data_IF_924593396537
#
_entry.id   IF_924593396537
#
_cell.length_a   1.000
_cell.length_b   1.000
_cell.length_c   1.000
_cell.angle_alpha   90.00
_cell.angle_beta   90.00
_cell.angle_gamma   90.00
#
_symmetry.space_group_name_H-M   'P 1'
#
loop_
_entity.id
_entity.type
_entity.pdbx_description
1 polymer ?
#
# COMPACT_ATOMS: atom_id res chain seq x y z
N UNK A 1 3.34 45.92 57.54
CA UNK A 1 3.79 44.81 57.15
C UNK A 1 3.78 44.24 55.30
N UNK A 2 3.27 45.45 54.23
CA UNK A 2 2.33 44.85 52.76
C UNK A 2 3.63 45.10 51.95
N UNK A 3 4.83 45.64 52.36
CA UNK A 3 5.89 46.08 51.52
C UNK A 3 6.78 44.52 51.14
N UNK A 4 7.00 44.08 51.45
CA UNK A 4 8.12 42.68 51.39
C UNK A 4 7.50 41.57 50.32
N UNK A 5 5.87 41.27 50.61
CA UNK A 5 5.12 40.41 50.07
C UNK A 5 4.55 40.83 48.35
N UNK A 6 4.89 41.67 48.00
CA UNK A 6 4.55 42.55 46.91
C UNK A 6 6.00 42.55 46.02
N UNK A 7 7.62 42.55 46.77
CA UNK A 7 8.69 42.25 46.06
C UNK A 7 8.70 40.84 45.95
N UNK A 8 8.56 39.77 46.41
CA UNK A 8 8.61 38.55 46.44
C UNK A 8 7.45 38.16 45.18
N UNK A 9 6.98 38.83 45.17
CA UNK A 9 5.61 38.42 44.28
C UNK A 9 6.35 38.78 43.11
N UNK A 10 6.41 40.24 42.72
CA UNK A 10 7.29 40.98 41.88
C UNK A 10 8.40 39.67 41.38
N UNK A 11 9.25 39.27 42.04
CA UNK A 11 10.60 38.81 41.70
C UNK A 11 10.26 37.07 41.11
N UNK A 12 9.43 36.76 41.56
CA UNK A 12 8.25 35.36 41.16
C UNK A 12 7.77 35.14 39.59
N UNK A 13 7.00 36.78 39.57
CA UNK A 13 6.28 36.64 37.96
C UNK A 13 7.88 36.79 37.18
N UNK A 14 8.86 37.67 37.47
CA UNK A 14 9.80 37.55 36.62
C UNK A 14 10.53 36.48 35.95
N UNK A 15 10.91 35.66 37.40
CA UNK A 15 11.60 34.52 37.04
C UNK A 15 10.80 33.15 36.30
N UNK A 16 9.24 33.67 36.70
CA UNK A 16 8.43 33.01 36.16
C UNK A 16 8.48 32.62 34.92
N UNK A 17 8.43 34.10 33.85
CA UNK A 17 8.11 34.52 32.83
C UNK A 17 9.23 34.12 31.77
N UNK A 18 10.43 34.20 32.36
CA UNK A 18 11.66 34.01 31.85
C UNK A 18 11.75 32.53 31.43
N UNK A 19 11.39 31.49 32.19
CA UNK A 19 11.40 30.19 31.66
C UNK A 19 10.56 29.45 30.72
N UNK A 20 9.61 30.34 30.35
CA UNK A 20 8.32 30.09 29.03
C UNK A 20 8.86 30.69 27.86
N UNK A 21 9.46 31.16 27.82
CA UNK A 21 10.12 32.43 26.68
C UNK A 21 11.46 31.57 25.85
N UNK A 22 11.71 30.60 26.47
CA UNK A 22 12.79 29.30 25.63
C UNK A 22 12.33 28.73 24.77
N UNK A 23 11.21 28.68 24.96
CA UNK A 23 10.42 27.13 24.25
C UNK A 23 9.59 28.38 22.85
N UNK A 24 10.08 29.51 22.22
CA UNK A 24 10.10 29.93 21.52
C UNK A 24 10.94 28.97 20.22
N UNK A 25 10.62 28.02 20.03
CA UNK A 25 11.80 27.08 19.11
C UNK A 25 10.61 27.75 17.71
N UNK A 26 11.94 28.43 17.09
CA UNK A 26 11.32 28.98 15.79
C UNK A 26 11.41 27.96 14.84
N UNK A 27 9.74 27.98 14.28
CA UNK A 27 9.46 26.03 13.47
C UNK A 27 9.87 26.77 11.94
N UNK A 28 10.27 27.63 11.55
CA UNK A 28 11.31 27.74 10.35
C UNK A 28 12.95 27.02 10.86
N UNK A 29 13.16 26.37 11.49
CA UNK A 29 14.57 25.53 11.75
C UNK A 29 14.36 24.60 11.18
N UNK A 30 15.07 24.49 9.93
CA UNK A 30 15.69 22.93 9.24
C UNK A 30 15.47 21.62 10.10
N UNK A 31 14.69 20.93 10.00
CA UNK A 31 15.40 19.85 10.73
C UNK A 31 16.62 18.88 10.64
N UNK A 32 17.16 18.67 11.38
CA UNK A 32 18.38 17.87 11.01
C UNK A 32 17.96 16.37 10.50
N UNK A 33 19.00 16.20 9.39
CA UNK A 33 19.08 15.03 8.19
C UNK A 33 19.54 13.62 9.00
N UNK A 34 18.74 13.18 8.96
CA UNK A 34 19.40 11.53 9.52
C UNK A 34 20.12 10.95 8.27
N UNK A 35 21.52 10.59 9.34
CA UNK A 35 22.36 10.07 8.59
C UNK A 35 22.95 8.56 7.83
N UNK A 36 21.87 7.92 8.25
CA UNK A 36 21.56 6.71 7.94
C UNK A 36 20.64 6.15 6.58
N UNK A 37 19.66 8.17 6.04
CA UNK A 37 19.06 7.82 5.10
C UNK A 37 19.79 7.26 3.67
N UNK A 38 19.26 7.03 2.77
CA UNK A 38 19.90 6.83 1.40
C UNK A 38 19.61 8.26 0.86
N UNK A 39 18.83 9.23 0.93
CA UNK A 39 18.59 10.70 0.23
C UNK A 39 19.23 11.53 1.55
N UNK A 40 20.00 11.12 2.18
CA UNK A 40 20.79 12.33 3.26
C UNK A 40 21.33 13.13 2.67
N UNK A 41 22.59 12.75 1.23
CA UNK A 41 23.29 13.89 0.98
C UNK A 41 22.58 14.72 -0.12
N UNK A 42 21.16 13.89 -0.64
CA UNK A 42 20.25 15.24 -1.55
C UNK A 42 19.39 15.85 -0.38
N UNK A 43 19.17 15.60 0.42
CA UNK A 43 18.29 16.37 1.01
C UNK A 43 19.57 17.33 1.93
N UNK A 44 20.89 16.83 2.42
CA UNK A 44 21.66 18.68 2.57
C UNK A 44 22.10 19.05 1.48
N UNK A 45 22.17 18.79 0.32
CA UNK A 45 22.37 19.60 -0.56
C UNK A 45 20.89 20.36 -1.02
N UNK A 46 19.59 19.93 -1.42
CA UNK A 46 18.24 20.93 -0.87
C UNK A 46 18.43 21.72 -0.50
N UNK A 47 18.68 21.52 1.28
CA UNK A 47 18.65 22.24 1.74
C UNK A 47 19.55 23.78 2.46
N UNK A 48 20.63 23.77 1.59
CA UNK A 48 21.78 24.49 1.30
C UNK A 48 21.43 25.52 -0.17
N UNK A 49 20.87 24.76 -0.60
CA UNK A 49 20.10 25.62 -2.03
C UNK A 49 18.75 26.38 -1.64
N UNK A 50 18.62 27.81 -1.77
CA UNK A 50 17.77 28.14 -1.90
C UNK A 50 17.26 29.08 -3.06
N UNK A 51 15.72 27.80 -3.48
CA UNK A 51 15.18 27.62 -4.89
C UNK A 51 14.98 29.11 -5.20
N UNK A 52 14.59 29.54 -6.20
CA UNK A 52 13.93 30.79 -6.70
C UNK A 52 12.69 30.99 -5.63
N UNK A 53 12.18 32.20 -4.95
CA UNK A 53 10.95 32.04 -4.39
C UNK A 53 10.03 32.80 -5.17
N UNK A 54 9.03 32.02 -5.97
CA UNK A 54 7.76 32.27 -6.22
C UNK A 54 7.43 33.63 -6.11
N UNK A 55 6.59 34.67 -6.63
CA UNK A 55 6.80 35.85 -6.11
C UNK A 55 4.58 35.14 -6.19
N UNK A 56 3.57 36.35 -5.71
CA UNK A 56 2.37 35.99 -6.07
C UNK A 56 1.65 36.33 -7.24
N UNK A 57 2.86 37.18 -7.98
CA UNK A 57 2.37 37.18 -9.34
C UNK A 57 2.89 36.65 -10.18
N UNK A 58 3.46 35.12 -9.99
CA UNK A 58 3.63 34.06 -11.03
C UNK A 58 2.35 32.73 -10.43
N UNK A 59 1.69 33.19 -9.62
CA UNK A 59 0.03 32.42 -9.67
C UNK A 59 -0.43 32.29 -11.12
N UNK A 60 -0.43 31.46 -11.31
CA UNK A 60 -1.79 31.25 -12.81
C UNK A 60 -2.83 31.83 -12.57
N UNK A 61 -3.47 32.98 -13.93
CA UNK A 61 -4.47 33.32 -13.35
C UNK A 61 -5.73 32.04 -13.53
N UNK A 62 -6.93 32.10 -12.63
CA UNK A 62 -8.06 31.18 -12.65
C UNK A 62 -8.50 31.01 -13.97
N UNK A 63 -8.60 29.47 -14.46
CA UNK A 63 -8.88 28.99 -15.38
C UNK A 63 -10.41 29.62 -15.67
N UNK A 64 -10.68 30.08 -16.77
CA UNK A 64 -11.88 30.49 -17.29
C UNK A 64 -12.82 29.31 -18.16
N UNK A 65 -12.12 27.90 -17.97
CA UNK A 65 -13.03 27.00 -18.80
C UNK A 65 -13.32 25.96 -18.20
N UNK A 66 -14.24 26.25 -16.70
CA UNK A 66 -14.65 25.87 -15.86
C UNK A 66 -16.46 25.35 -16.41
N UNK A 67 -16.47 23.83 -16.36
CA UNK A 67 -17.81 23.70 -16.71
C UNK A 67 -18.72 24.56 -15.96
N UNK A 68 -19.67 25.05 -16.74
CA UNK A 68 -21.03 25.61 -15.95
C UNK A 68 -22.39 24.49 -15.18
N UNK A 69 -22.44 24.68 -14.05
CA UNK A 69 -23.24 23.74 -13.33
C UNK A 69 -23.99 22.77 -14.33
N UNK A 70 -25.60 23.74 -15.41
CA UNK A 70 -26.01 23.19 -16.48
C UNK A 70 -24.80 22.10 -17.19
N UNK A 71 -24.07 21.97 -17.18
CA UNK A 71 -22.60 21.54 -18.10
C UNK A 71 -22.35 19.72 -17.45
N UNK A 72 -21.99 20.16 -16.27
CA UNK A 72 -21.99 19.53 -15.04
C UNK A 72 -23.26 18.28 -14.87
N UNK A 73 -24.47 18.80 -14.05
CA UNK A 73 -25.66 18.11 -14.28
C UNK A 73 -25.67 16.96 -16.13
N UNK A 74 -25.51 18.05 -16.93
CA UNK A 74 -25.77 17.26 -18.31
C UNK A 74 -24.77 16.14 -18.33
N UNK A 75 -23.25 16.29 -17.67
CA UNK A 75 -22.43 15.45 -17.61
C UNK A 75 -22.54 14.20 -17.10
N UNK A 76 -23.21 14.60 -15.27
CA UNK A 76 -23.79 13.22 -14.85
C UNK A 76 -25.24 12.51 -15.63
N UNK A 77 -25.68 13.06 -15.85
CA UNK A 77 -26.70 12.45 -16.29
C UNK A 77 -26.46 11.59 -17.51
N UNK A 78 -25.36 11.76 -18.22
CA UNK A 78 -25.15 11.31 -19.51
C UNK A 78 -23.97 10.02 -19.03
N UNK A 79 -23.83 10.28 -17.92
CA UNK A 79 -22.57 8.91 -17.26
C UNK A 79 -23.42 8.34 -16.64
N UNK A 80 -24.74 8.45 -16.19
CA UNK A 80 -25.78 7.76 -15.53
C UNK A 80 -26.09 6.63 -16.37
N UNK A 81 -26.50 7.20 -17.78
CA UNK A 81 -27.52 6.59 -18.60
C UNK A 81 -26.18 5.58 -19.40
N UNK A 82 -24.67 5.93 -19.89
CA UNK A 82 -23.75 4.99 -20.04
C UNK A 82 -23.40 3.71 -19.23
N UNK A 83 -23.46 4.40 -17.80
CA UNK A 83 -23.35 3.55 -16.49
C UNK A 83 -24.71 2.16 -16.78
N UNK A 84 -25.65 2.61 -16.76
CA UNK A 84 -26.85 1.73 -16.91
C UNK A 84 -26.92 0.73 -18.18
N UNK A 85 -26.11 1.24 -19.30
CA UNK A 85 -26.42 0.81 -20.45
C UNK A 85 -25.42 -0.41 -20.03
N UNK A 86 -23.92 -0.41 -19.60
CA UNK A 86 -22.92 -0.96 -19.08
C UNK A 86 -23.42 -1.92 -18.32
N UNK A 87 -24.39 -1.76 -17.18
CA UNK A 87 -24.71 -2.56 -16.36
C UNK A 87 -25.59 -4.04 -16.77
N UNK A 88 -26.36 -3.51 -17.66
CA UNK A 88 -26.97 -4.24 -18.81
C UNK A 88 -26.40 -4.95 -19.42
N UNK A 89 -25.39 -4.56 -20.39
CA UNK A 89 -24.12 -5.15 -21.24
C UNK A 89 -23.69 -5.93 -20.58
N UNK A 90 -23.14 -6.24 -19.53
CA UNK A 90 -22.30 -7.00 -18.20
C UNK A 90 -22.99 -7.80 -17.59
N UNK A 91 -24.01 -7.76 -17.52
CA UNK A 91 -25.60 -8.64 -16.65
C UNK A 91 -25.31 -10.07 -17.05
N UNK A 92 -25.19 -11.36 -16.52
CA UNK A 92 -24.94 -12.31 -16.48
C UNK A 92 -25.29 -12.76 -17.66
N UNK A 93 -25.24 -13.65 -18.32
CA UNK A 93 -25.12 -14.47 -18.99
C UNK A 93 -26.12 -13.66 -20.56
N UNK A 94 -25.37 -12.47 -20.46
CA UNK A 94 -25.39 -12.05 -21.93
C UNK A 94 -24.34 -11.80 -22.71
N UNK A 95 -22.86 -12.21 -22.33
CA UNK A 95 -21.73 -13.00 -23.12
C UNK A 95 -21.33 -14.14 -22.88
N UNK A 96 -21.54 -15.04 -24.04
CA UNK A 96 -21.29 -16.27 -24.39
C UNK A 96 -20.28 -16.59 -24.86
N UNK A 97 -18.86 -17.91 -23.90
CA UNK A 97 -17.96 -17.68 -24.02
C UNK A 97 -18.03 -18.98 -25.39
N UNK A 98 -17.82 -18.49 -26.93
CA UNK A 98 -17.58 -19.14 -27.96
C UNK A 98 -15.77 -19.74 -28.44
N UNK A 99 -15.82 -20.95 -28.50
CA UNK A 99 -14.48 -21.89 -28.65
C UNK A 99 -13.88 -21.86 -27.76
N UNK A 100 -14.54 -21.76 -26.37
CA UNK A 100 -13.65 -22.51 -25.05
C UNK A 100 -13.00 -23.85 -25.32
N UNK A 101 -13.93 -24.67 -26.13
CA UNK A 101 -13.35 -26.08 -26.11
C UNK A 101 -12.24 -26.46 -27.32
N UNK A 102 -12.03 -25.11 -28.21
CA UNK A 102 -11.02 -24.98 -29.21
C UNK A 102 -9.76 -24.58 -28.47
N UNK A 103 -9.92 -23.47 -27.63
CA UNK A 103 -8.67 -23.06 -27.03
C UNK A 103 -8.55 -23.76 -25.80
N UNK A 104 -9.28 -24.69 -25.22
CA UNK A 104 -8.86 -25.71 -24.54
C UNK A 104 -7.69 -26.74 -25.10
N UNK A 105 -8.23 -27.50 -26.33
CA UNK A 105 -7.96 -28.03 -26.94
C UNK A 105 -6.64 -27.28 -27.23
N UNK A 106 -6.51 -26.29 -27.78
CA UNK A 106 -5.40 -25.58 -27.87
C UNK A 106 -4.53 -25.74 -27.29
N UNK A 107 -4.82 -25.38 -25.63
CA UNK A 107 -3.58 -24.71 -24.70
C UNK A 107 -3.65 -26.54 -24.02
N UNK A 108 -4.24 -27.65 -24.42
CA UNK A 108 -3.48 -28.98 -23.92
C UNK A 108 -2.63 -29.75 -25.23
N UNK A 109 -3.01 -29.18 -26.57
CA UNK A 109 -1.88 -29.71 -27.47
C UNK A 109 -1.27 -28.79 -27.06
N UNK A 110 -0.19 -27.27 -27.12
CA UNK A 110 0.28 -26.88 -26.71
C UNK A 110 1.27 -26.87 -25.23
N UNK A 111 0.76 -27.44 -24.16
CA UNK A 111 1.28 -28.06 -23.11
C UNK A 111 2.21 -29.29 -22.87
N UNK A 112 3.35 -29.24 -23.91
CA UNK A 112 4.62 -30.00 -23.79
C UNK A 112 4.05 -31.01 -21.92
N UNK A 113 3.61 -31.60 -21.64
CA UNK A 113 3.64 -31.76 -20.09
C UNK A 113 5.18 -32.37 -20.16
N UNK A 114 5.86 -31.82 -18.95
CA UNK A 114 7.01 -32.21 -18.70
C UNK A 114 6.76 -33.29 -18.90
N UNK A 115 8.67 -34.02 -19.76
CA UNK A 115 8.27 -35.88 -19.27
C UNK A 115 8.51 -36.26 -18.51
N UNK A 116 7.12 -37.26 -17.83
CA UNK A 116 7.36 -38.01 -16.62
C UNK A 116 8.65 -39.14 -17.46
N UNK A 117 9.70 -39.48 -16.94
CA UNK A 117 10.77 -39.91 -16.73
C UNK A 117 10.11 -41.10 -15.97
N UNK A 118 10.33 -42.40 -17.05
CA UNK A 118 9.56 -43.82 -16.04
C UNK A 118 10.42 -43.88 -14.91
N UNK A 119 9.90 -44.32 -13.96
CA UNK A 119 10.73 -44.61 -12.46
C UNK A 119 11.29 -45.35 -12.66
N UNK A 120 12.55 -44.66 -12.51
CA UNK A 120 13.99 -45.46 -12.11
C UNK A 120 14.02 -46.76 -10.96
N UNK A 121 14.80 -47.75 -11.37
CA UNK A 121 14.89 -48.74 -10.52
C UNK A 121 15.22 -48.45 -8.90
N UNK A 122 15.71 -46.97 -9.16
CA UNK A 122 15.87 -46.40 -7.71
C UNK A 122 15.02 -45.85 -6.65
N UNK A 123 14.01 -45.55 -7.97
CA UNK A 123 12.72 -44.47 -7.74
C UNK A 123 11.47 -45.75 -7.07
N UNK A 124 11.98 -47.28 -7.56
CA UNK A 124 10.95 -48.56 -7.30
C UNK A 124 11.30 -48.73 -5.87
N UNK A 125 12.97 -48.80 -5.84
CA UNK A 125 13.44 -49.54 -4.62
C UNK A 125 13.26 -48.51 -3.10
N UNK A 126 13.21 -46.64 -3.42
CA UNK A 126 12.66 -46.21 -2.48
C UNK A 126 11.11 -46.22 -2.27
N UNK A 127 10.19 -46.19 -2.99
CA UNK A 127 8.76 -46.55 -3.16
C UNK A 127 8.62 -47.66 -1.90
N UNK A 128 9.15 -49.29 -2.25
CA UNK A 128 9.10 -50.56 -1.71
C UNK A 128 9.80 -50.28 -0.39
N UNK A 129 11.23 -49.31 -0.05
CA UNK A 129 11.88 -49.19 1.36
C UNK A 129 10.68 -48.42 1.64
N UNK A 130 9.90 -47.18 1.58
CA UNK A 130 9.07 -46.39 2.18
C UNK A 130 7.64 -47.46 2.22
N UNK A 131 7.26 -48.14 1.68
CA UNK A 131 6.10 -49.06 1.97
C UNK A 131 6.53 -50.33 2.94
N UNK A 132 7.92 -50.94 3.27
CA UNK A 132 7.99 -51.99 3.83
C UNK A 132 8.13 -50.74 5.25
N UNK A 133 8.76 -49.49 5.23
CA UNK A 133 8.78 -48.61 6.76
C UNK A 133 7.69 -48.37 7.00
N UNK A 134 6.83 -48.04 6.38
CA UNK A 134 5.34 -48.10 6.81
C UNK A 134 4.50 -49.35 7.59
N UNK A 135 4.54 -50.14 6.51
CA UNK A 135 4.32 -51.51 7.06
C UNK A 135 4.38 -51.70 8.69
N UNK A 136 5.90 -51.80 8.73
CA UNK A 136 6.51 -52.11 10.07
C UNK A 136 6.20 -50.89 10.98
N UNK A 137 5.70 -49.42 10.77
CA UNK A 137 4.71 -48.66 11.81
C UNK A 137 3.47 -48.51 12.03
N UNK A 138 2.61 -49.60 11.00
CA UNK A 138 1.51 -49.80 11.30
C UNK A 138 1.40 -51.11 12.26
N UNK A 139 0.52 -50.22 13.72
CA UNK A 139 0.36 -51.18 14.69
C UNK A 139 -1.15 -52.19 14.51
N UNK A 140 -1.23 -53.45 14.62
CA UNK A 140 -2.59 -54.13 14.27
C UNK A 140 -3.69 -53.37 15.40
N UNK A 141 -4.87 -52.93 14.44
CA UNK A 141 -5.89 -52.84 15.28
C UNK A 141 -5.73 -53.55 16.69
N UNK A 142 -6.62 -52.86 17.59
CA UNK A 142 -6.13 -53.88 19.31
C UNK A 142 -7.40 -55.21 18.96
N UNK A 143 -7.17 -56.01 18.81
CA UNK A 143 -8.19 -57.35 19.19
C UNK A 143 -9.36 -57.02 20.56
N UNK A 144 -10.57 -56.79 20.42
CA UNK A 144 -11.24 -56.91 21.18
C UNK A 144 -11.17 -58.05 22.49
N UNK A 145 -11.14 -57.89 23.53
CA UNK A 145 -11.24 -59.05 24.44
C UNK A 145 -12.91 -59.18 24.05
N UNK A 146 -12.98 -60.59 24.42
CA UNK A 146 -14.36 -61.23 24.68
C UNK A 146 -15.22 -60.43 26.36
#
# INVERSE_FOLDING_TARGET
MNGDTRKIMRLGLIVGFAAGVSACANPFKTAPVDPSSPVAAAVASAAKTKGPRRKLSEIPAIPSDIPSADQIRKAVAQQQVAGDALTRATAPSTWELKGTEAYAAKARREATPPAFEAPTDTDRANTEAFARAARGRASAPPSQPQ
#
